data_IF_243252712861
#
_entry.id   IF_243252712861
#
_cell.length_a   1.000
_cell.length_b   1.000
_cell.length_c   1.000
_cell.angle_alpha   90.00
_cell.angle_beta   90.00
_cell.angle_gamma   90.00
#
_symmetry.space_group_name_H-M   'P 1'
#
loop_
_entity.id
_entity.type
_entity.pdbx_description
1 polymer ?
#
# COMPACT_ATOMS: atom_id res chain seq x y z
N UNK A 1 18.60 34.04 -20.77
CA UNK A 1 18.82 32.57 -20.01
C UNK A 1 17.81 32.07 -19.22
N UNK A 2 17.52 30.75 -20.13
CA UNK A 2 16.19 29.58 -19.55
C UNK A 2 17.00 29.14 -18.56
N UNK A 3 16.47 28.73 -17.22
CA UNK A 3 16.70 27.83 -16.33
C UNK A 3 16.52 26.58 -16.74
N UNK A 4 18.04 25.84 -16.83
CA UNK A 4 17.76 24.01 -16.92
C UNK A 4 17.09 23.70 -15.95
N UNK A 5 15.35 23.35 -16.47
CA UNK A 5 14.91 22.65 -15.06
C UNK A 5 15.49 21.30 -14.89
N UNK A 6 15.94 20.91 -13.58
CA UNK A 6 16.76 19.98 -12.65
C UNK A 6 15.44 19.33 -12.94
N UNK A 7 15.63 18.06 -14.25
CA UNK A 7 14.56 16.85 -13.86
C UNK A 7 15.28 16.30 -12.95
N UNK A 8 13.95 16.23 -11.93
CA UNK A 8 14.25 15.15 -10.91
C UNK A 8 13.88 13.94 -10.91
N UNK A 9 14.64 13.04 -11.78
CA UNK A 9 13.72 11.96 -12.62
C UNK A 9 13.28 10.97 -10.70
N UNK A 10 12.36 11.30 -9.98
CA UNK A 10 12.11 10.26 -8.93
C UNK A 10 11.90 8.84 -9.56
N UNK A 11 12.55 7.74 -9.58
CA UNK A 11 12.29 6.63 -9.47
C UNK A 11 10.59 6.17 -9.21
N UNK A 12 9.79 6.61 -9.86
CA UNK A 12 8.50 5.79 -9.75
C UNK A 12 8.17 4.06 -9.52
N UNK A 13 7.63 4.23 -9.03
CA UNK A 13 7.18 2.51 -8.62
C UNK A 13 5.60 2.78 -10.25
N UNK A 14 5.77 1.32 -10.71
CA UNK A 14 5.44 0.86 -11.75
C UNK A 14 5.22 -0.20 -11.23
N UNK A 15 3.00 -0.23 -11.03
CA UNK A 15 1.89 -1.57 -11.16
C UNK A 15 1.96 -2.27 -12.35
N UNK A 16 2.05 -3.33 -12.28
CA UNK A 16 2.09 -3.95 -13.48
C UNK A 16 0.99 -5.03 -13.12
N UNK A 17 0.77 -5.12 -11.88
CA UNK A 17 -1.03 -5.62 -11.20
C UNK A 17 -1.76 -4.38 -11.30
N UNK A 18 -3.05 -4.76 -10.71
CA UNK A 18 -4.13 -3.71 -10.81
C UNK A 18 -4.22 -3.77 -9.12
N UNK A 19 -3.39 -2.75 -8.44
CA UNK A 19 -3.70 -2.51 -7.02
C UNK A 19 -4.98 -2.33 -6.59
N UNK A 20 -6.11 -1.53 -7.29
CA UNK A 20 -7.34 -1.19 -7.49
C UNK A 20 -8.01 -2.37 -6.95
N UNK A 21 -7.65 -3.29 -7.81
CA UNK A 21 -8.78 -4.98 -8.01
C UNK A 21 -8.37 -5.45 -6.78
N UNK A 22 -7.06 -5.27 -6.54
CA UNK A 22 -6.54 -6.28 -5.41
C UNK A 22 -7.02 -5.71 -3.70
N UNK A 23 -7.64 -4.53 -3.53
CA UNK A 23 -7.89 -3.43 -2.44
C UNK A 23 -9.12 -3.77 -2.74
N UNK A 24 -9.67 -3.74 -4.01
CA UNK A 24 -11.21 -3.62 -3.74
C UNK A 24 -11.55 -4.77 -3.63
N UNK A 25 -10.89 -6.12 -3.49
CA UNK A 25 -11.57 -7.90 -3.41
C UNK A 25 -11.61 -7.86 -2.13
N UNK A 26 -10.83 -7.31 -1.12
CA UNK A 26 -11.15 -7.21 0.51
C UNK A 26 -11.88 -6.11 1.38
N UNK A 27 -11.91 -5.08 0.47
CA UNK A 27 -12.52 -3.73 0.73
C UNK A 27 -13.73 -4.56 1.58
N UNK A 28 -14.62 -5.00 1.36
CA UNK A 28 -15.85 -5.90 1.80
C UNK A 28 -15.42 -6.09 3.66
N UNK A 29 -14.21 -6.48 3.72
CA UNK A 29 -13.86 -6.75 5.29
C UNK A 29 -13.26 -5.63 5.73
N UNK A 30 -13.00 -4.74 5.17
CA UNK A 30 -12.54 -3.65 5.80
C UNK A 30 -14.07 -2.81 6.13
N UNK A 31 -14.94 -3.24 5.56
CA UNK A 31 -16.02 -1.96 6.10
C UNK A 31 -16.77 -3.22 7.11
N UNK A 32 -16.29 -4.51 6.81
CA UNK A 32 -17.06 -4.89 8.35
C UNK A 32 -16.57 -4.95 9.45
N UNK A 33 -15.95 -4.01 10.09
CA UNK A 33 -14.89 -4.27 10.71
C UNK A 33 -15.79 -4.19 12.23
N UNK A 34 -15.16 -5.42 13.48
CA UNK A 34 -15.70 -5.71 14.34
C UNK A 34 -15.81 -4.26 15.75
N UNK A 35 -17.06 -4.52 16.19
CA UNK A 35 -17.60 -2.86 17.27
C UNK A 35 -16.22 -1.88 17.65
N UNK A 36 -16.59 -1.21 17.53
CA UNK A 36 -16.06 -0.23 18.54
C UNK A 36 -14.86 0.43 18.31
N UNK A 37 -13.61 -0.48 18.33
CA UNK A 37 -12.27 0.22 18.69
C UNK A 37 -11.09 -0.66 17.93
N UNK A 38 -11.38 -1.70 16.60
CA UNK A 38 -10.86 -2.36 16.12
C UNK A 38 -10.61 -1.31 14.81
N UNK A 39 -9.03 -1.22 14.49
CA UNK A 39 -8.36 -0.58 13.28
C UNK A 39 -8.12 -1.16 12.61
N UNK A 40 -8.78 -1.15 10.81
CA UNK A 40 -8.92 -1.90 10.01
C UNK A 40 -7.41 -1.85 9.93
N UNK A 41 -6.67 -3.12 8.82
CA UNK A 41 -5.14 -2.96 8.65
C UNK A 41 -5.32 -3.89 7.27
N UNK A 42 -4.56 -3.52 6.11
CA UNK A 42 -4.30 -3.94 5.03
C UNK A 42 -3.03 -4.96 5.43
N UNK A 43 -2.86 -6.19 5.65
CA UNK A 43 -1.56 -6.97 5.66
C UNK A 43 -1.17 -7.75 4.50
N UNK A 44 -0.33 -7.83 4.09
CA UNK A 44 0.19 -8.62 2.14
C UNK A 44 1.50 -8.63 1.84
N UNK A 45 1.79 -9.00 1.05
CA UNK A 45 2.85 -8.88 0.57
C UNK A 45 2.83 -8.55 -0.90
N UNK A 46 4.06 -7.72 -1.16
CA UNK A 46 4.57 -7.58 -2.41
C UNK A 46 5.62 -7.92 -3.32
N UNK A 47 5.67 -8.34 -4.49
CA UNK A 47 7.28 -8.41 -5.10
C UNK A 47 7.85 -6.98 -5.89
N UNK A 48 8.79 -6.75 -5.66
CA UNK A 48 9.23 -5.50 -6.80
C UNK A 48 10.71 -6.16 -7.52
N UNK A 49 10.86 -5.90 -8.65
CA UNK A 49 11.74 -6.44 -9.54
C UNK A 49 12.03 -5.00 -10.21
N UNK A 50 13.32 -4.32 -9.64
CA UNK A 50 13.33 -2.93 -10.04
C UNK A 50 12.84 -1.75 -9.66
N UNK A 51 12.17 -1.35 -10.51
CA UNK A 51 11.06 -0.24 -10.01
C UNK A 51 9.29 -1.08 -10.43
N UNK A 52 9.01 -2.11 -10.51
CA UNK A 52 8.46 -2.38 -10.77
C UNK A 52 7.40 -3.48 -9.90
N UNK A 53 6.24 -2.92 -9.40
CA UNK A 53 5.51 -4.48 -8.53
C UNK A 53 4.61 -5.31 -9.71
N UNK A 54 5.25 -7.08 -9.57
CA UNK A 54 5.19 -7.88 -10.44
C UNK A 54 4.18 -8.52 -9.94
N UNK A 55 4.28 -8.35 -8.26
CA UNK A 55 2.67 -9.26 -7.77
C UNK A 55 2.15 -8.37 -6.28
N UNK A 56 1.06 -8.07 -5.85
CA UNK A 56 0.23 -7.91 -4.87
C UNK A 56 -0.51 -8.91 -4.16
N UNK A 57 -0.51 -9.43 -3.36
CA UNK A 57 -1.40 -10.37 -2.61
C UNK A 57 -1.75 -9.46 -1.26
N UNK A 58 -2.86 -9.37 -0.72
CA UNK A 58 -3.47 -8.22 0.27
C UNK A 58 -4.62 -9.40 0.90
N UNK A 59 -4.51 -8.35 2.37
CA UNK A 59 -5.96 -9.20 3.19
C UNK A 59 -6.13 -8.71 4.45
N UNK A 60 -7.23 -8.43 5.57
CA UNK A 60 -8.14 -7.61 5.97
C UNK A 60 -7.54 -8.01 7.80
N UNK A 61 -6.55 -7.53 8.48
CA UNK A 61 -6.31 -7.53 9.35
C UNK A 61 -7.16 -6.55 10.59
N UNK A 62 -7.55 -6.93 11.68
CA UNK A 62 -8.09 -5.99 12.65
C UNK A 62 -7.32 -5.95 14.38
N UNK A 63 -6.71 -4.77 14.22
CA UNK A 63 -5.93 -4.32 15.54
C UNK A 63 -6.37 -3.14 16.52
N UNK A 64 -6.67 -3.51 18.00
CA UNK A 64 -6.55 -2.59 18.86
C UNK A 64 -5.78 -0.76 18.63
N UNK A 65 -5.19 -0.50 17.76
CA UNK A 65 -4.42 0.40 17.56
C UNK A 65 -3.47 0.41 16.24
N UNK A 66 -3.34 1.93 15.50
CA UNK A 66 -2.73 2.08 14.46
C UNK A 66 -1.34 1.40 14.24
N UNK A 67 -1.20 0.39 13.51
CA UNK A 67 0.57 0.04 13.25
C UNK A 67 0.69 0.05 11.93
N UNK A 68 1.58 0.60 11.93
CA UNK A 68 2.27 0.34 10.28
C UNK A 68 3.23 -0.54 10.10
N UNK A 69 3.82 -1.10 9.59
CA UNK A 69 5.29 -1.87 9.52
C UNK A 69 5.52 -2.27 7.69
N UNK A 70 6.75 -2.02 7.65
CA UNK A 70 7.70 -2.29 6.37
C UNK A 70 8.44 -3.46 6.24
N UNK A 71 8.72 -4.09 5.73
CA UNK A 71 9.91 -5.30 6.21
C UNK A 71 10.07 -5.55 4.41
N UNK A 72 10.92 -5.76 4.25
CA UNK A 72 11.61 -6.02 3.05
C UNK A 72 12.86 -7.57 3.02
N UNK A 73 12.59 -8.57 2.19
CA UNK A 73 13.29 -9.44 2.52
C UNK A 73 13.55 -9.77 0.60
N UNK A 74 14.76 -9.08 0.04
CA UNK A 74 15.21 -9.12 -1.25
C UNK A 74 14.03 -8.13 -2.28
N UNK A 75 13.82 -9.08 -2.72
CA UNK A 75 12.36 -8.52 -3.91
C UNK A 75 10.85 -9.02 -3.23
N UNK A 76 11.43 -9.00 -1.91
CA UNK A 76 9.71 -9.48 -1.45
C UNK A 76 9.37 -8.07 -0.45
N UNK A 77 8.24 -7.51 -0.28
CA UNK A 77 8.06 -6.62 0.60
C UNK A 77 6.69 -7.14 1.37
N UNK A 78 6.84 -7.29 2.28
CA UNK A 78 5.55 -7.39 3.64
C UNK A 78 4.97 -6.39 4.07
N UNK A 79 4.00 -5.42 4.05
CA UNK A 79 3.31 -4.22 4.37
C UNK A 79 1.86 -4.35 5.76
N UNK A 80 1.95 -4.05 6.27
CA UNK A 80 1.15 -3.72 7.54
C UNK A 80 0.66 -2.16 7.56
N UNK A 81 -0.24 -1.87 7.37
CA UNK A 81 -1.02 -0.95 6.35
C UNK A 81 -2.03 -0.49 7.85
N UNK A 82 -2.51 1.09 8.37
CA UNK A 82 -3.47 1.22 9.00
C UNK A 82 -4.71 1.76 7.89
N UNK A 83 -5.67 1.58 7.36
CA UNK A 83 -6.83 2.11 6.67
C UNK A 83 -7.76 2.58 7.83
N UNK A 84 -8.32 3.83 6.94
CA UNK A 84 -9.32 4.12 7.08
C UNK A 84 -10.73 4.09 6.46
N UNK A 85 -11.43 3.17 6.37
CA UNK A 85 -13.03 2.71 5.88
C UNK A 85 -13.76 4.16 5.07
N UNK A 86 -13.78 5.30 5.82
CA UNK A 86 -14.02 6.63 4.80
C UNK A 86 -13.58 7.03 4.09
N UNK A 87 -12.13 6.99 3.55
CA UNK A 87 -11.10 7.14 3.13
C UNK A 87 -11.21 6.12 1.58
N UNK A 88 -12.13 5.45 1.59
CA UNK A 88 -12.23 4.39 0.61
C UNK A 88 -11.19 3.53 -0.12
N UNK A 89 -11.14 3.04 -1.39
CA UNK A 89 -10.11 2.01 -1.88
C UNK A 89 -8.95 3.26 -2.48
N UNK A 90 -9.47 4.11 -2.53
CA UNK A 90 -8.40 5.06 -2.98
C UNK A 90 -7.40 5.86 -2.04
N UNK A 91 -8.15 6.09 -1.01
CA UNK A 91 -7.08 6.65 -0.08
C UNK A 91 -6.16 5.35 0.67
N UNK A 92 -6.85 4.03 0.42
CA UNK A 92 -5.90 2.62 1.03
C UNK A 92 -4.64 2.79 -0.25
N UNK A 93 -5.08 3.02 -1.44
CA UNK A 93 -3.85 2.68 -2.18
C UNK A 93 -3.22 4.19 -2.13
N UNK A 94 -3.35 4.77 -1.83
CA UNK A 94 -2.50 6.36 -1.92
C UNK A 94 -1.41 6.75 -0.68
N UNK A 95 -2.21 5.41 0.46
CA UNK A 95 -1.30 4.90 1.49
C UNK A 95 -0.18 4.25 1.08
N UNK A 96 -0.55 2.64 0.84
CA UNK A 96 0.38 1.98 -0.29
C UNK A 96 1.51 2.41 -0.84
N UNK A 97 0.88 3.34 -1.92
CA UNK A 97 1.43 4.10 -2.81
C UNK A 97 3.08 4.95 -2.27
N UNK A 98 2.41 5.63 -1.03
CA UNK A 98 3.40 6.33 -0.14
C UNK A 98 4.61 5.59 0.16
N UNK A 99 4.22 4.58 0.98
CA UNK A 99 5.16 3.06 1.28
C UNK A 99 5.04 2.90 0.89
N UNK A 100 5.40 1.95 -0.17
CA UNK A 100 6.23 1.39 -1.23
C UNK A 100 7.39 2.51 -2.25
N UNK A 101 6.72 3.70 -2.07
CA UNK A 101 7.77 4.60 -2.61
C UNK A 101 8.92 5.16 -1.38
N UNK A 102 8.87 5.12 -0.16
CA UNK A 102 9.86 4.53 0.71
C UNK A 102 10.64 3.31 0.97
N UNK A 103 10.34 2.37 0.37
CA UNK A 103 11.00 1.02 0.15
C UNK A 103 12.66 1.39 -0.45
N UNK A 104 12.50 2.41 -1.25
CA UNK A 104 13.55 2.74 -2.49
C UNK A 104 15.11 2.56 -1.79
#
# INVERSE_FOLDING_TARGET
MIPKAKIILTKQILWTVDPFDAIHSIWGEVMNAPASSAVPHLVGTLEIVGNRVINLDLDVVFHEKEREALLKDGEKVYVLLPVDPLEGVEGAYLRLQALVEGVQ
#
